data_IF_053703099620
#
_entry.id   IF_053703099620
#
_cell.length_a   1.000
_cell.length_b   1.000
_cell.length_c   1.000
_cell.angle_alpha   90.00
_cell.angle_beta   90.00
_cell.angle_gamma   90.00
#
_symmetry.space_group_name_H-M   'P 1'
#
loop_
_entity.id
_entity.type
_entity.pdbx_description
1 polymer ?
#
# COMPACT_ATOMS: atom_id res chain seq x y z
N UNK A 1 -2.05 14.94 -6.34
CA UNK A 1 -1.46 13.50 -6.77
C UNK A 1 -0.18 13.32 -5.50
N UNK A 2 -0.29 12.57 -3.95
CA UNK A 2 0.66 12.87 -3.24
C UNK A 2 1.35 11.46 -3.09
N UNK A 3 2.33 10.95 -3.06
CA UNK A 3 2.91 9.75 -2.99
C UNK A 3 3.30 9.51 -1.66
N UNK A 4 2.75 8.14 -0.38
CA UNK A 4 3.33 7.88 0.30
C UNK A 4 4.52 6.71 0.46
N UNK A 5 5.22 6.60 1.02
CA UNK A 5 6.18 5.45 1.77
C UNK A 5 5.39 4.36 3.16
N UNK A 6 5.70 3.36 2.50
CA UNK A 6 5.61 2.44 3.63
C UNK A 6 7.03 2.08 4.34
N UNK A 7 7.19 2.82 5.32
CA UNK A 7 8.56 2.52 6.18
C UNK A 7 8.39 1.36 7.65
N UNK A 8 9.05 0.21 7.19
CA UNK A 8 9.21 -0.87 8.87
C UNK A 8 10.65 -0.41 9.55
N UNK A 9 10.09 0.08 10.84
CA UNK A 9 11.32 -0.02 11.55
C UNK A 9 11.84 -0.98 12.58
N UNK A 10 12.76 -2.05 12.28
CA UNK A 10 12.96 -2.78 13.61
C UNK A 10 14.37 -3.17 13.66
N UNK A 11 14.71 -4.25 15.20
CA UNK A 11 15.84 -4.10 15.43
C UNK A 11 16.17 -6.18 15.20
N UNK A 12 17.32 -5.88 14.49
CA UNK A 12 17.77 -7.03 14.29
C UNK A 12 18.70 -7.92 14.57
N UNK A 13 18.64 -9.06 14.92
CA UNK A 13 20.44 -10.09 15.22
C UNK A 13 20.35 -10.88 14.64
N UNK A 14 21.53 -10.66 13.82
CA UNK A 14 21.91 -12.13 12.98
C UNK A 14 20.98 -11.96 11.38
N UNK A 15 20.32 -11.05 11.38
CA UNK A 15 19.40 -11.40 10.18
C UNK A 15 20.38 -10.03 9.32
N UNK A 16 20.69 -10.20 7.97
CA UNK A 16 21.25 -9.49 6.94
C UNK A 16 20.25 -8.96 6.20
N UNK A 17 18.85 -9.30 5.79
CA UNK A 17 18.03 -8.57 5.03
C UNK A 17 16.59 -8.76 5.47
N UNK A 18 15.61 -7.95 5.68
CA UNK A 18 14.17 -8.23 5.82
C UNK A 18 13.71 -7.53 4.26
N UNK A 19 13.26 -7.99 3.73
CA UNK A 19 12.34 -8.29 2.16
C UNK A 19 11.02 -8.68 2.37
N UNK A 20 10.16 -8.48 1.82
CA UNK A 20 8.78 -9.45 0.87
C UNK A 20 9.36 -10.36 0.50
N UNK A 21 8.62 -11.46 0.62
CA UNK A 21 8.55 -12.97 -0.01
C UNK A 21 8.37 -12.95 -1.07
N UNK A 22 9.82 -12.99 -2.22
CA UNK A 22 9.77 -12.73 -3.89
C UNK A 22 10.24 -11.04 -4.07
N UNK A 23 10.68 -10.53 -3.08
CA UNK A 23 10.95 -8.83 -3.28
C UNK A 23 9.78 -7.57 -3.26
N UNK A 24 10.62 -6.46 -3.09
CA UNK A 24 9.86 -5.58 -3.00
C UNK A 24 8.40 -5.21 -4.34
N UNK A 25 8.62 -5.81 -5.44
CA UNK A 25 8.29 -6.16 -6.68
C UNK A 25 7.54 -7.47 -6.84
N UNK A 26 7.03 -8.09 -6.20
CA UNK A 26 6.21 -9.36 -6.53
C UNK A 26 5.39 -8.90 -6.48
N UNK A 27 4.77 -9.66 -7.29
CA UNK A 27 2.82 -9.11 -7.50
C UNK A 27 2.44 -9.73 -6.77
N UNK A 28 2.45 -10.97 -5.98
CA UNK A 28 1.33 -11.60 -5.04
C UNK A 28 1.83 -11.68 -3.74
N UNK A 29 2.37 -10.59 -3.62
CA UNK A 29 2.84 -10.01 -2.19
C UNK A 29 1.67 -9.16 -1.99
N UNK A 30 0.70 -9.58 -0.82
CA UNK A 30 -0.23 -8.86 -0.34
C UNK A 30 0.02 -7.81 0.64
N UNK A 31 -0.13 -6.68 1.16
CA UNK A 31 -0.07 -5.66 1.77
C UNK A 31 -1.39 -5.73 2.19
N UNK A 32 -1.11 -5.40 4.17
CA UNK A 32 -2.73 -5.47 4.59
C UNK A 32 -2.44 -3.73 5.50
N UNK A 33 -3.48 -2.92 4.69
CA UNK A 33 -3.71 -1.71 5.41
C UNK A 33 -5.11 -1.29 6.04
N UNK A 34 -5.00 -0.40 7.02
CA UNK A 34 -6.13 0.60 7.40
C UNK A 34 -6.23 1.79 7.15
N UNK A 35 -6.73 2.70 5.87
CA UNK A 35 -7.00 3.40 5.57
C UNK A 35 -7.55 5.08 5.32
N UNK A 36 -7.17 5.82 6.37
CA UNK A 36 -8.04 7.09 6.48
C UNK A 36 -8.69 7.45 5.37
N UNK A 37 -10.43 7.77 5.38
CA UNK A 37 -10.59 9.09 4.51
C UNK A 37 -10.64 10.29 4.74
N UNK A 38 -9.66 10.79 4.18
CA UNK A 38 -9.19 12.15 4.44
C UNK A 38 -10.55 13.32 4.49
N UNK A 39 -11.66 12.68 4.13
CA UNK A 39 -12.41 13.61 4.40
C UNK A 39 -13.36 13.55 6.05
N UNK A 40 -13.36 12.64 6.22
CA UNK A 40 -14.23 11.97 7.54
C UNK A 40 -13.28 11.77 8.63
N UNK A 41 -12.33 11.91 8.48
CA UNK A 41 -11.03 11.46 9.49
C UNK A 41 -11.36 10.22 10.07
N UNK A 42 -12.05 8.92 9.74
CA UNK A 42 -12.62 8.11 9.84
C UNK A 42 -11.20 6.93 9.61
N UNK A 43 -11.43 5.76 10.09
CA UNK A 43 -9.57 4.42 9.66
C UNK A 43 -11.38 3.28 9.45
N UNK A 44 -10.26 2.94 8.28
CA UNK A 44 -11.45 1.80 7.94
C UNK A 44 -11.83 0.68 9.06
N UNK A 45 -12.73 0.27 9.28
CA UNK A 45 -13.30 -0.91 10.26
C UNK A 45 -12.67 -1.86 10.15
N UNK A 46 -12.04 -2.30 9.19
CA UNK A 46 -11.64 -3.51 8.63
C UNK A 46 -10.54 -3.36 7.52
N UNK A 47 -8.89 -4.09 7.76
CA UNK A 47 -7.64 -4.25 7.20
C UNK A 47 -8.42 -4.47 5.53
N UNK A 48 -7.86 -4.08 4.88
CA UNK A 48 -7.63 -4.10 3.38
C UNK A 48 -6.39 -4.60 2.60
N UNK A 49 -6.57 -5.62 1.70
CA UNK A 49 -5.41 -6.37 1.49
C UNK A 49 -5.75 -5.24 0.20
N UNK A 50 -3.91 -4.96 -0.44
CA UNK A 50 -3.60 -4.25 -1.62
C UNK A 50 -2.32 -5.49 -2.02
N UNK A 51 -2.63 -6.01 -3.31
CA UNK A 51 -1.55 -6.90 -4.05
C UNK A 51 -0.88 -6.07 -5.37
N UNK A 52 0.18 -5.88 -5.76
CA UNK A 52 0.69 -5.78 -6.72
C UNK A 52 -0.19 -6.06 -8.27
N UNK A 53 -0.33 -7.36 -8.66
CA UNK A 53 -1.10 -8.19 -9.32
C UNK A 53 -3.04 -7.75 -9.52
N UNK A 54 -3.21 -7.48 -8.04
CA UNK A 54 -4.74 -6.70 -8.31
C UNK A 54 -4.75 -5.91 -8.50
N UNK A 55 -5.68 -5.82 -9.89
CA UNK A 55 -6.18 -4.72 -10.41
C UNK A 55 -7.70 -4.09 -10.56
N UNK A 56 -8.36 -3.26 -10.57
CA UNK A 56 -9.66 -2.73 -10.13
C UNK A 56 -9.57 -1.62 -11.10
N UNK A 57 -11.05 -1.47 -12.09
CA UNK A 57 -11.66 -0.59 -12.83
C UNK A 57 -11.90 0.60 -11.89
N UNK A 58 -11.40 1.71 -11.87
CA UNK A 58 -12.23 2.93 -11.17
C UNK A 58 -13.07 3.74 -11.61
N UNK A 59 -14.51 3.27 -10.96
CA UNK A 59 -15.85 3.65 -11.38
C UNK A 59 -15.51 5.50 -12.08
N UNK A 60 -16.29 5.36 -13.54
CA UNK A 60 -16.34 6.53 -13.68
C UNK A 60 -14.73 7.32 -14.64
N UNK A 61 -13.76 7.08 -14.61
CA UNK A 61 -12.63 6.68 -15.41
C UNK A 61 -12.24 5.67 -15.84
N UNK A 62 -11.18 5.90 -16.79
CA UNK A 62 -10.65 4.70 -17.66
C UNK A 62 -9.38 4.14 -17.06
N UNK A 63 -8.26 4.66 -15.89
CA UNK A 63 -7.75 4.11 -15.36
C UNK A 63 -7.97 3.06 -14.21
N UNK A 64 -7.17 2.35 -14.24
CA UNK A 64 -7.08 1.07 -12.80
C UNK A 64 -5.87 1.51 -11.49
N UNK A 65 -6.37 1.42 -10.51
CA UNK A 65 -6.16 0.79 -9.02
C UNK A 65 -6.06 -0.42 -8.65
N UNK A 66 -4.87 -0.51 -7.75
CA UNK A 66 -4.83 -1.81 -7.08
C UNK A 66 -6.00 -2.12 -6.32
N UNK A 67 -6.57 -1.13 -5.07
CA UNK A 67 -7.77 -1.01 -4.70
C UNK A 67 -8.67 0.09 -4.63
N UNK A 68 -9.80 -0.28 -5.00
CA UNK A 68 -11.04 1.08 -5.25
C UNK A 68 -12.17 0.92 -4.08
N UNK A 69 -12.20 1.34 -2.91
CA UNK A 69 -13.08 2.12 -2.04
C UNK A 69 -13.98 2.94 -1.45
N UNK A 70 -15.44 2.66 -1.25
CA UNK A 70 -16.52 3.87 -0.95
C UNK A 70 -16.30 3.63 0.51
N UNK A 71 -16.31 4.96 1.15
CA UNK A 71 -16.59 5.74 2.20
C UNK A 71 -17.76 5.52 2.34
N UNK A 72 -18.03 4.59 3.77
CA UNK A 72 -19.18 4.40 4.32
C UNK A 72 -20.01 5.63 4.57
N UNK A 73 -19.29 6.64 5.26
CA UNK A 73 -20.02 8.18 5.65
C UNK A 73 -20.19 9.52 4.57
N UNK A 74 -18.96 9.31 3.86
CA UNK A 74 -18.99 10.62 2.92
C UNK A 74 -19.71 10.17 1.43
N UNK A 75 -19.84 8.60 1.34
CA UNK A 75 -19.85 8.07 -0.08
C UNK A 75 -18.36 8.61 -1.01
N UNK A 76 -17.46 9.19 -1.18
CA UNK A 76 -16.41 9.32 -1.69
C UNK A 76 -15.74 7.80 -1.71
N UNK A 77 -15.35 7.82 -3.24
CA UNK A 77 -14.27 6.80 -3.55
C UNK A 77 -12.91 7.26 -3.52
N UNK A 78 -12.24 6.35 -2.75
CA UNK A 78 -10.82 6.52 -2.52
C UNK A 78 -9.55 5.68 -3.49
N UNK A 79 -9.26 5.92 -3.88
CA UNK A 79 -7.86 4.74 -4.80
C UNK A 79 -6.87 4.26 -4.21
N UNK A 80 -6.19 3.25 -4.00
CA UNK A 80 -4.71 2.79 -3.73
C UNK A 80 -3.89 1.87 -4.84
N UNK A 81 -2.84 2.88 -5.16
CA UNK A 81 -2.23 1.70 -6.47
C UNK A 81 -0.96 1.91 -5.41
N UNK A 82 -0.49 1.05 -5.85
CA UNK A 82 1.31 0.39 -5.50
C UNK A 82 2.19 0.38 -6.87
N UNK A 83 2.71 1.47 -6.37
CA UNK A 83 3.95 1.56 -7.16
C UNK A 83 4.84 0.77 -7.78
N UNK A 84 5.32 0.13 -8.11
CA UNK A 84 6.46 -0.49 -8.23
C UNK A 84 8.15 -0.41 -9.07
N UNK A 85 9.09 -0.72 -8.41
CA UNK A 85 10.19 -0.58 -8.84
C UNK A 85 10.82 1.13 -7.66
N UNK A 86 10.08 0.78 -7.00
CA UNK A 86 10.26 1.95 -4.94
C UNK A 86 10.65 1.36 -4.27
N UNK A 87 9.96 0.31 -4.15
CA UNK A 87 10.74 -0.73 -2.87
C UNK A 87 12.57 -1.16 -2.52
N UNK A 88 13.02 -0.68 -1.76
CA UNK A 88 14.42 -0.90 -1.25
C UNK A 88 14.41 -1.44 0.30
N UNK A 89 15.10 -2.57 -0.09
CA UNK A 89 15.65 -2.87 1.30
C UNK A 89 16.89 -2.53 1.66
N UNK A 90 16.86 -1.82 2.98
CA UNK A 90 18.07 -1.27 3.37
C UNK A 90 18.63 -2.05 4.28
N UNK A 91 20.17 -2.49 4.77
CA UNK A 91 20.64 -3.49 5.69
C UNK A 91 20.74 -2.78 7.49
N UNK A 92 19.83 -1.51 7.07
CA UNK A 92 20.10 -0.34 8.71
C UNK A 92 18.79 -0.20 9.21
N UNK A 93 18.39 -1.36 9.57
CA UNK A 93 17.04 -1.14 10.72
C UNK A 93 16.15 -0.42 10.28
N UNK A 94 16.25 -0.30 9.04
CA UNK A 94 14.77 0.49 8.23
C UNK A 94 14.29 -0.61 6.58
N UNK A 95 13.18 -0.40 6.10
CA UNK A 95 13.09 -1.21 5.09
C UNK A 95 11.97 -0.73 4.68
N UNK A 96 12.08 0.12 3.58
CA UNK A 96 11.37 0.74 2.63
C UNK A 96 10.18 0.13 1.47
N UNK A 97 9.32 -0.41 1.59
CA UNK A 97 8.56 -1.52 1.18
C UNK A 97 7.69 -1.13 -0.21
N UNK A 98 7.55 0.29 -0.30
CA UNK A 98 6.85 0.62 -1.49
C UNK A 98 6.12 2.40 -1.52
N UNK A 99 6.02 2.83 -2.72
CA UNK A 99 5.62 4.01 -2.12
C UNK A 99 3.40 3.41 -3.17
N UNK A 100 2.91 4.24 -2.16
CA UNK A 100 1.11 4.30 -2.40
C UNK A 100 0.75 5.31 -2.64
N UNK A 101 -0.31 5.65 -3.91
CA UNK A 101 -0.90 7.15 -4.52
C UNK A 101 -2.16 7.11 -4.14
N UNK A 102 -2.55 7.98 -3.50
CA UNK A 102 -3.91 8.41 -3.44
C UNK A 102 -4.34 9.60 -3.69
#
# INVERSE_FOLDING_TARGET
>A
MVNYWLMITAEFENVATLQPQGGCDDPSFTYFFKVPFQTSGELTDKETCVALERSVQIPGSKGTANLVQKCKFCEREGTVSLIPGKGKHSPRNSVKLGSIQD
#
